data_IF_608159184409
#
_entry.id   IF_608159184409
#
_cell.length_a   1.000
_cell.length_b   1.000
_cell.length_c   1.000
_cell.angle_alpha   90.00
_cell.angle_beta   90.00
_cell.angle_gamma   90.00
#
_symmetry.space_group_name_H-M   'P 1'
#
loop_
_entity.id
_entity.type
_entity.pdbx_description
1 polymer ?
#
# COMPACT_ATOMS: atom_id res chain seq x y z
N UNK A 1 3.83 8.41 7.55
CA UNK A 1 4.79 7.60 8.51
C UNK A 1 3.82 6.24 8.85
N UNK A 2 4.30 5.66 9.72
CA UNK A 2 3.51 4.97 10.87
C UNK A 2 2.00 5.62 11.77
N UNK A 3 1.30 5.06 11.92
CA UNK A 3 0.24 5.46 13.01
C UNK A 3 0.68 6.12 14.32
N UNK A 4 1.80 5.40 14.85
CA UNK A 4 2.08 5.68 16.53
C UNK A 4 2.90 6.96 16.02
N UNK A 5 3.80 7.26 15.24
CA UNK A 5 4.38 8.63 14.84
C UNK A 5 3.32 9.59 14.67
N UNK A 6 2.57 9.56 14.02
CA UNK A 6 1.69 10.69 13.85
C UNK A 6 0.67 10.43 15.10
N UNK A 7 0.74 9.80 16.09
CA UNK A 7 -0.19 9.79 17.52
C UNK A 7 0.61 10.48 17.98
N UNK A 8 1.74 10.50 18.19
CA UNK A 8 3.52 11.47 18.74
C UNK A 8 3.34 13.01 18.67
N UNK A 9 2.80 12.97 17.38
CA UNK A 9 3.35 14.42 17.07
C UNK A 9 1.86 14.97 17.04
N UNK A 10 0.81 14.66 17.45
CA UNK A 10 -0.36 14.86 17.74
C UNK A 10 -0.53 15.58 19.54
N UNK A 11 0.38 14.52 20.54
CA UNK A 11 0.34 15.08 21.95
C UNK A 11 1.60 15.83 21.65
N UNK A 12 2.33 15.78 21.02
CA UNK A 12 3.80 16.85 20.87
C UNK A 12 2.82 18.61 20.57
N UNK A 13 2.09 18.69 19.70
CA UNK A 13 1.46 19.68 19.35
C UNK A 13 0.19 20.26 21.44
N UNK A 14 -0.11 19.20 21.63
CA UNK A 14 -0.46 19.26 23.27
C UNK A 14 0.37 20.21 24.31
N UNK A 15 1.54 19.77 24.04
CA UNK A 15 2.32 20.46 24.91
C UNK A 15 2.99 21.91 25.06
N UNK A 16 3.28 22.00 23.87
CA UNK A 16 2.97 23.75 23.79
C UNK A 16 1.69 24.86 24.40
N UNK A 17 0.37 24.18 24.89
CA UNK A 17 -0.47 25.00 25.40
C UNK A 17 -0.51 24.46 27.27
N UNK A 18 -0.05 25.63 27.77
CA UNK A 18 0.61 25.73 29.31
C UNK A 18 -0.88 25.04 30.24
N UNK A 19 -2.22 25.60 29.51
CA UNK A 19 -3.43 25.28 30.40
C UNK A 19 -3.93 23.86 29.65
N UNK A 20 -3.37 22.87 28.57
CA UNK A 20 -3.64 21.50 28.54
C UNK A 20 -2.62 20.70 28.90
N UNK A 21 -1.42 21.03 29.41
CA UNK A 21 -0.76 20.83 30.60
C UNK A 21 -1.12 20.73 31.88
N UNK A 22 -1.56 21.75 32.76
CA UNK A 22 -2.07 21.99 33.53
C UNK A 22 -3.60 21.01 33.70
N UNK A 23 -4.09 20.12 33.10
CA UNK A 23 -5.05 19.80 32.79
C UNK A 23 -4.23 18.20 32.73
N UNK A 24 -3.60 17.82 32.34
CA UNK A 24 -2.99 16.89 32.13
C UNK A 24 -2.47 16.49 33.68
N UNK A 25 -1.96 17.58 34.33
CA UNK A 25 -1.28 16.97 35.65
C UNK A 25 -2.37 17.17 36.97
N UNK A 26 -3.59 17.45 36.45
CA UNK A 26 -4.78 16.80 37.32
C UNK A 26 -5.44 15.97 36.79
N UNK A 27 -4.98 15.21 35.84
CA UNK A 27 -5.29 14.21 35.48
C UNK A 27 -6.23 14.08 34.54
N UNK A 28 -6.83 15.22 33.68
CA UNK A 28 -7.79 15.36 33.29
C UNK A 28 -7.52 14.66 31.66
N UNK A 29 -7.75 13.68 31.12
CA UNK A 29 -6.80 13.10 29.66
C UNK A 29 -7.69 13.64 28.48
N UNK A 30 -8.57 14.71 28.87
CA UNK A 30 -9.26 15.22 26.94
C UNK A 30 -8.04 15.98 26.14
N UNK A 31 -6.54 16.67 26.83
CA UNK A 31 -5.71 17.21 26.09
C UNK A 31 -5.44 16.01 24.84
N UNK A 32 -5.22 14.48 24.92
CA UNK A 32 -4.76 13.49 24.31
C UNK A 32 -5.97 13.11 23.34
N UNK A 33 -7.05 14.35 22.50
CA UNK A 33 -7.81 14.17 21.83
C UNK A 33 -7.05 14.69 20.66
N UNK A 34 -5.62 15.51 20.85
CA UNK A 34 -4.91 16.37 19.87
C UNK A 34 -4.06 14.64 19.07
N UNK A 35 -3.73 13.81 20.26
CA UNK A 35 -2.78 12.48 19.40
C UNK A 35 -4.18 11.48 18.77
N UNK A 36 -5.55 11.77 18.66
CA UNK A 36 -6.81 11.13 17.90
C UNK A 36 -6.33 11.78 16.62
N UNK A 37 -6.46 13.26 16.57
CA UNK A 37 -6.66 14.29 15.39
C UNK A 37 -5.52 14.19 14.77
N UNK A 38 -4.11 13.76 14.92
CA UNK A 38 -3.12 13.48 14.11
C UNK A 38 -3.55 12.09 13.58
N UNK A 39 -3.85 11.05 13.98
CA UNK A 39 -4.41 9.82 13.48
C UNK A 39 -5.57 10.20 12.72
N UNK A 40 -6.47 10.94 12.72
CA UNK A 40 -7.94 10.94 11.94
C UNK A 40 -7.42 11.02 11.03
N UNK A 41 -6.49 11.37 9.94
CA UNK A 41 -6.77 11.38 8.38
C UNK A 41 -6.79 9.57 7.90
N UNK A 42 -6.05 8.84 8.35
CA UNK A 42 -5.75 7.41 8.14
C UNK A 42 -6.95 6.72 8.40
N UNK A 43 -7.51 7.01 9.65
CA UNK A 43 -8.55 6.44 10.17
C UNK A 43 -9.81 7.11 9.05
N UNK A 44 -10.14 8.26 8.78
CA UNK A 44 -11.05 8.44 8.03
C UNK A 44 -11.14 7.82 6.78
N UNK A 45 -9.75 7.18 6.02
CA UNK A 45 -9.69 6.44 4.99
C UNK A 45 -10.04 5.50 4.75
N UNK A 46 -9.24 4.15 6.25
CA UNK A 46 -9.56 3.29 5.92
C UNK A 46 -11.09 3.09 6.61
N UNK A 47 -11.50 3.48 7.61
CA UNK A 47 -13.12 3.03 7.54
C UNK A 47 -14.09 4.11 6.79
N UNK A 48 -13.70 4.51 6.54
CA UNK A 48 -15.28 5.41 5.46
C UNK A 48 -14.99 5.31 4.01
N UNK A 49 -13.63 5.45 3.54
CA UNK A 49 -13.33 5.65 2.46
C UNK A 49 -14.56 4.23 1.30
N UNK A 50 -14.53 3.23 1.95
CA UNK A 50 -15.10 2.24 1.32
C UNK A 50 -16.71 2.49 1.30
N UNK A 51 -17.39 3.23 1.66
CA UNK A 51 -18.76 3.56 1.39
C UNK A 51 -18.89 5.05 0.49
N UNK A 52 -17.57 5.53 0.18
CA UNK A 52 -17.60 7.09 -0.73
C UNK A 52 -17.29 6.99 -1.65
N UNK A 53 -16.12 6.45 -1.49
CA UNK A 53 -15.33 6.22 -2.98
C UNK A 53 -15.53 5.43 -3.87
N UNK A 54 -15.80 5.32 -5.08
CA UNK A 54 -16.24 4.33 -6.08
C UNK A 54 -14.78 3.81 -6.79
N UNK A 55 -14.95 2.67 -6.97
CA UNK A 55 -14.04 2.09 -8.03
C UNK A 55 -14.33 1.73 -9.40
N UNK A 56 -13.58 2.42 -10.25
CA UNK A 56 -14.00 1.79 -11.97
C UNK A 56 -13.66 0.65 -12.01
N UNK A 57 -12.15 -0.28 -11.54
CA UNK A 57 -11.95 -1.37 -12.46
C UNK A 57 -11.16 -2.12 -11.20
N UNK A 58 -12.31 -3.32 -11.15
CA UNK A 58 -11.56 -3.85 -9.52
C UNK A 58 -10.73 -5.48 -10.05
N UNK A 59 -9.44 -5.68 -10.67
CA UNK A 59 -8.54 -6.24 -10.94
C UNK A 59 -9.00 -7.87 -9.68
N UNK A 60 -9.67 -9.10 -10.18
CA UNK A 60 -9.79 -9.90 -9.06
C UNK A 60 -8.98 -11.17 -10.01
N UNK A 61 -7.84 -11.19 -9.74
CA UNK A 61 -7.08 -12.55 -9.98
C UNK A 61 -7.41 -14.20 -9.66
N UNK A 62 -7.82 -13.93 -8.70
CA UNK A 62 -8.41 -15.04 -8.47
C UNK A 62 -9.34 -15.21 -7.30
N UNK A 63 -10.87 -14.73 -7.83
CA UNK A 63 -12.21 -14.59 -6.73
C UNK A 63 -12.40 -15.86 -6.40
N UNK A 64 -12.61 -15.58 -4.81
CA UNK A 64 -13.08 -16.10 -3.96
C UNK A 64 -14.60 -16.69 -3.63
N UNK A 65 -14.85 -17.76 -3.42
CA UNK A 65 -15.93 -18.32 -3.52
C UNK A 65 -16.87 -17.70 -2.11
N UNK A 66 -17.93 -16.84 -2.64
CA UNK A 66 -18.43 -16.19 -1.15
C UNK A 66 -18.79 -17.22 -0.06
N UNK A 67 -19.76 -18.18 -0.32
CA UNK A 67 -19.99 -19.12 0.34
C UNK A 67 -19.24 -20.35 1.03
N UNK A 68 -18.19 -20.49 0.40
CA UNK A 68 -17.15 -21.34 0.59
C UNK A 68 -15.95 -20.74 1.54
N UNK A 69 -15.88 -19.66 0.82
CA UNK A 69 -14.55 -18.45 1.59
C UNK A 69 -13.48 -19.30 1.17
N UNK A 70 -13.29 -20.06 -0.10
CA UNK A 70 -11.95 -20.44 -1.02
C UNK A 70 -11.76 -19.43 -2.29
N UNK A 71 -10.45 -19.15 -2.29
CA UNK A 71 -10.58 -19.25 -3.80
C UNK A 71 -9.56 -20.33 -4.46
N UNK A 72 -9.21 -20.45 -5.40
CA UNK A 72 -10.71 -19.80 -6.73
C UNK A 72 -11.78 -20.54 -6.77
N UNK A 73 -12.38 -19.41 -6.95
CA UNK A 73 -14.16 -20.35 -7.09
C UNK A 73 -14.64 -20.97 -8.30
N UNK A 74 -15.73 -21.97 -8.20
CA UNK A 74 -16.18 -22.75 -8.99
C UNK A 74 -17.19 -21.71 -10.58
N UNK A 75 -16.88 -22.57 -11.34
CA UNK A 75 -17.28 -21.83 -12.80
C UNK A 75 -17.66 -23.08 -13.46
N UNK A 76 -18.83 -22.81 -14.26
CA UNK A 76 -19.12 -23.86 -15.06
C UNK A 76 -18.32 -23.68 -16.20
N UNK A 77 -18.69 -24.51 -17.12
CA UNK A 77 -17.99 -24.38 -18.71
C UNK A 77 -18.95 -23.39 -19.34
N UNK A 78 -20.64 -23.76 -19.43
CA UNK A 78 -20.87 -23.43 -19.90
C UNK A 78 -21.18 -21.14 -19.71
N UNK A 79 -20.44 -21.06 -18.67
CA UNK A 79 -20.66 -19.90 -18.28
C UNK A 79 -19.09 -19.07 -17.89
N UNK A 80 -18.27 -20.09 -18.89
CA UNK A 80 -16.71 -19.09 -19.53
C UNK A 80 -17.05 -18.40 -20.43
N UNK A 81 -16.68 -16.99 -20.43
CA UNK A 81 -16.62 -15.98 -21.51
C UNK A 81 -15.17 -15.54 -21.95
N UNK A 82 -15.14 -15.21 -22.92
CA UNK A 82 -13.33 -14.34 -23.54
C UNK A 82 -13.20 -13.43 -22.55
N UNK A 83 -14.06 -12.71 -21.47
CA UNK A 83 -13.11 -11.55 -20.36
C UNK A 83 -12.48 -12.63 -19.40
N UNK A 84 -13.31 -13.80 -19.37
CA UNK A 84 -12.52 -14.47 -18.34
C UNK A 84 -11.09 -15.21 -18.21
N UNK A 85 -10.73 -15.05 -19.74
CA UNK A 85 -9.12 -15.03 -20.08
C UNK A 85 -8.01 -15.08 -19.38
N UNK A 86 -7.49 -15.79 -18.83
CA UNK A 86 -6.38 -15.74 -17.87
C UNK A 86 -6.53 -15.37 -16.19
N UNK A 87 -8.17 -15.42 -16.12
CA UNK A 87 -8.61 -15.51 -14.42
C UNK A 87 -8.69 -16.76 -14.02
N UNK A 88 -8.13 -16.82 -13.13
CA UNK A 88 -8.25 -18.11 -11.97
C UNK A 88 -9.59 -18.20 -11.46
N UNK A 89 -10.08 -19.37 -12.00
CA UNK A 89 -11.01 -20.48 -11.30
C UNK A 89 -10.97 -22.02 -11.45
N UNK A 90 -11.69 -22.93 -10.82
CA UNK A 90 -11.73 -23.87 -10.81
C UNK A 90 -13.02 -24.81 -11.73
N UNK A 91 -12.93 -25.85 -12.69
CA UNK A 91 -13.93 -26.62 -12.74
C UNK A 91 -14.17 -27.67 -12.48
N UNK A 92 -15.55 -28.28 -12.43
CA UNK A 92 -15.41 -29.58 -11.84
C UNK A 92 -16.54 -30.51 -12.24
N UNK A 93 -16.25 -31.48 -13.48
CA UNK A 93 -16.15 -32.27 -14.26
C UNK A 93 -16.35 -34.03 -14.31
N UNK A 94 -16.59 -34.66 -15.14
CA UNK A 94 -15.96 -35.81 -15.56
C UNK A 94 -14.88 -35.62 -16.64
N UNK A 95 -13.92 -36.48 -16.94
CA UNK A 95 -12.66 -37.18 -17.91
C UNK A 95 -14.00 -37.40 -18.56
N UNK A 96 -14.07 -37.11 -19.97
CA UNK A 96 -14.56 -37.72 -20.85
C UNK A 96 -13.92 -38.60 -21.97
N UNK A 97 -12.68 -38.10 -22.10
CA UNK A 97 -11.78 -38.62 -23.17
C UNK A 97 -10.56 -37.98 -22.91
N UNK A 98 -9.44 -38.87 -23.06
CA UNK A 98 -7.92 -38.36 -22.90
C UNK A 98 -7.38 -38.34 -24.72
N UNK A 99 -7.29 -36.70 -24.90
CA UNK A 99 -6.79 -36.78 -26.36
C UNK A 99 -5.97 -37.10 -26.59
N UNK A 100 -4.34 -36.65 -25.74
CA UNK A 100 -3.31 -37.21 -25.62
C UNK A 100 -2.55 -37.02 -24.31
N UNK A 101 -1.45 -38.28 -24.82
CA UNK A 101 -0.81 -37.98 -23.39
C UNK A 101 0.30 -38.26 -23.47
N UNK A 102 1.18 -37.01 -23.85
CA UNK A 102 2.50 -37.11 -24.06
C UNK A 102 3.41 -36.78 -22.50
N UNK A 103 5.26 -36.69 -22.89
CA UNK A 103 6.09 -36.71 -21.43
C UNK A 103 5.84 -35.27 -20.85
N UNK A 104 5.40 -34.12 -21.67
CA UNK A 104 5.11 -32.94 -21.00
C UNK A 104 3.79 -32.23 -20.97
N UNK A 105 3.03 -32.92 -21.50
CA UNK A 105 1.84 -32.11 -21.90
C UNK A 105 0.92 -33.31 -21.69
N UNK A 106 -0.46 -33.18 -21.18
CA UNK A 106 -1.40 -34.20 -21.44
C UNK A 106 -3.20 -33.28 -21.95
N UNK A 107 -3.74 -33.67 -22.69
CA UNK A 107 -5.00 -33.26 -23.32
C UNK A 107 -6.00 -33.65 -23.01
N UNK A 108 -7.25 -33.48 -21.99
CA UNK A 108 -8.24 -34.43 -22.19
C UNK A 108 -9.50 -33.44 -22.25
N UNK A 109 -10.96 -34.38 -22.40
CA UNK A 109 -11.84 -33.36 -23.09
C UNK A 109 -12.83 -33.80 -21.01
N UNK A 110 -13.07 -32.47 -20.64
CA UNK A 110 -13.81 -32.40 -19.11
C UNK A 110 -15.49 -31.91 -19.84
N UNK A 111 -16.01 -32.53 -18.75
CA UNK A 111 -18.06 -32.59 -19.66
C UNK A 111 -18.32 -31.81 -17.46
N UNK A 112 -18.82 -30.80 -17.34
CA UNK A 112 -19.96 -31.03 -16.06
C UNK A 112 -21.22 -30.53 -16.74
N UNK A 113 -21.78 -30.91 -17.55
CA UNK A 113 -23.38 -31.34 -17.99
C UNK A 113 -23.14 -29.91 -18.75
N UNK A 114 -22.86 -28.44 -18.50
CA UNK A 114 -23.03 -27.03 -19.16
C UNK A 114 -22.41 -27.22 -20.01
N UNK A 115 -21.18 -28.18 -20.62
CA UNK A 115 -20.87 -28.21 -22.04
C UNK A 115 -19.36 -28.67 -21.73
N UNK A 116 -18.74 -28.53 -22.58
CA UNK A 116 -17.13 -29.69 -23.14
C UNK A 116 -16.24 -28.38 -22.84
N UNK A 117 -15.06 -29.31 -22.81
CA UNK A 117 -14.10 -28.03 -22.77
C UNK A 117 -12.46 -29.26 -23.03
N UNK A 118 -11.76 -28.53 -23.85
CA UNK A 118 -10.79 -29.15 -24.24
C UNK A 118 -9.36 -28.89 -22.36
N UNK A 119 -9.27 -29.66 -22.03
CA UNK A 119 -8.11 -29.50 -20.98
C UNK A 119 -6.48 -29.55 -21.20
N UNK A 120 -5.85 -28.86 -20.95
CA UNK A 120 -4.36 -28.90 -21.38
C UNK A 120 -3.47 -28.75 -19.98
N UNK A 121 -3.13 -29.92 -19.66
CA UNK A 121 -2.18 -30.45 -18.24
C UNK A 121 -0.65 -30.49 -18.63
N UNK A 122 0.13 -29.38 -18.25
CA UNK A 122 1.53 -29.92 -18.26
C UNK A 122 2.26 -30.50 -17.31
N UNK A 123 3.09 -31.13 -16.79
CA UNK A 123 3.85 -32.49 -16.52
C UNK A 123 3.62 -32.03 -15.09
N UNK A 124 4.29 -31.16 -14.68
CA UNK A 124 4.39 -30.91 -13.18
C UNK A 124 2.88 -30.46 -12.46
N UNK A 125 1.68 -29.44 -13.22
CA UNK A 125 0.97 -29.39 -13.05
C UNK A 125 -0.30 -31.12 -13.27
N UNK A 126 0.01 -31.30 -14.26
CA UNK A 126 -0.79 -33.24 -14.12
C UNK A 126 -0.39 -33.88 -12.76
N UNK A 127 0.93 -34.31 -12.54
CA UNK A 127 1.08 -34.46 -11.31
C UNK A 127 0.68 -34.22 -10.14
N UNK A 128 0.19 -33.09 -9.95
CA UNK A 128 -0.03 -32.13 -8.44
C UNK A 128 -2.03 -32.73 -9.13
N UNK A 129 -2.63 -32.74 -9.87
CA UNK A 129 -3.82 -33.21 -10.30
C UNK A 129 -4.16 -34.55 -10.29
N UNK A 130 -3.53 -35.27 -10.21
CA UNK A 130 -3.22 -36.93 -10.33
C UNK A 130 -2.80 -37.10 -8.93
N UNK A 131 -2.07 -36.37 -7.99
CA UNK A 131 -1.85 -36.34 -6.84
C UNK A 131 -3.18 -36.30 -6.03
N UNK A 132 -4.27 -34.93 -6.31
CA UNK A 132 -5.27 -34.63 -5.82
C UNK A 132 -6.31 -36.27 -6.23
N UNK A 133 -6.03 -36.43 -7.41
CA UNK A 133 -7.30 -37.53 -7.72
C UNK A 133 -6.89 -39.26 -6.53
N UNK A 134 -5.86 -38.78 -6.36
CA UNK A 134 -5.35 -40.45 -5.53
C UNK A 134 -4.88 -41.50 -6.57
N UNK A 135 -4.53 -41.08 -7.94
CA UNK A 135 -3.67 -41.91 -8.67
C UNK A 135 -3.87 -41.36 -10.09
N UNK A 136 -3.75 -42.15 -11.39
CA UNK A 136 -3.62 -41.81 -12.50
C UNK A 136 -4.78 -41.17 -13.46
N UNK A 137 -4.75 -40.04 -13.72
CA UNK A 137 -6.15 -39.40 -14.96
C UNK A 137 -6.85 -39.66 -15.68
N UNK A 138 -7.99 -41.03 -15.39
CA UNK A 138 -8.75 -41.69 -16.49
C UNK A 138 -9.70 -41.45 -16.84
N UNK A 139 -10.55 -41.73 -17.96
CA UNK A 139 -12.16 -41.69 -18.54
C UNK A 139 -12.78 -42.22 -17.21
N UNK A 140 -13.87 -41.30 -17.02
CA UNK A 140 -15.29 -41.17 -16.51
C UNK A 140 -14.78 -40.89 -14.41
N UNK A 141 -13.24 -40.45 -14.92
CA UNK A 141 -13.27 -39.90 -12.96
C UNK A 141 -13.63 -38.65 -12.79
N UNK A 142 -14.79 -38.37 -11.73
CA UNK A 142 -14.34 -37.10 -11.71
C UNK A 142 -13.71 -36.16 -10.99
N UNK A 143 -13.32 -34.87 -11.74
CA UNK A 143 -11.89 -34.14 -11.02
C UNK A 143 -12.23 -32.52 -10.69
N UNK A 144 -11.85 -32.14 -9.81
CA UNK A 144 -11.60 -30.88 -9.70
C UNK A 144 -10.33 -30.46 -10.87
N UNK A 145 -10.41 -28.96 -11.32
CA UNK A 145 -9.18 -28.99 -12.47
C UNK A 145 -8.92 -27.27 -11.95
N UNK A 146 -8.20 -26.75 -10.99
CA UNK A 146 -7.89 -25.17 -11.09
C UNK A 146 -7.27 -25.08 -12.08
N UNK A 147 -7.51 -23.78 -12.55
CA UNK A 147 -6.89 -23.13 -13.83
C UNK A 147 -7.48 -21.95 -14.46
N UNK A 148 -7.17 -21.44 -15.76
CA UNK A 148 -7.65 -20.58 -16.34
C UNK A 148 -8.01 -20.75 -18.02
N UNK A 149 -8.86 -20.18 -17.99
CA UNK A 149 -9.42 -19.80 -19.87
C UNK A 149 -8.47 -19.09 -20.44
N UNK A 150 -7.57 -20.20 -22.05
CA UNK A 150 -7.08 -19.40 -22.56
C UNK A 150 -7.54 -20.02 -24.29
N UNK A 151 -6.73 -19.41 -25.46
CA UNK A 151 -7.39 -19.57 -26.50
C UNK A 151 -6.43 -20.27 -27.58
N UNK A 152 -6.55 -21.13 -28.50
CA UNK A 152 -5.26 -21.72 -29.21
C UNK A 152 -5.27 -20.70 -30.18
N UNK A 153 -4.34 -21.19 -31.17
CA UNK A 153 -4.02 -20.69 -32.45
C UNK A 153 -5.34 -20.18 -33.50
N UNK A 154 -6.44 -21.01 -33.48
CA UNK A 154 -7.67 -21.23 -33.99
C UNK A 154 -8.79 -20.28 -33.17
N UNK A 155 -8.08 -19.59 -32.31
CA UNK A 155 -9.22 -19.08 -31.29
C UNK A 155 -10.28 -20.06 -30.58
N UNK A 156 -10.19 -21.12 -30.84
CA UNK A 156 -10.57 -22.25 -29.67
C UNK A 156 -10.67 -21.86 -28.09
N UNK A 157 -11.31 -21.58 -27.42
CA UNK A 157 -11.23 -21.48 -25.44
C UNK A 157 -10.25 -22.65 -25.22
N UNK A 158 -9.29 -23.42 -24.63
CA UNK A 158 -9.25 -24.48 -23.67
C UNK A 158 -9.06 -24.11 -22.61
N UNK A 159 -8.94 -25.29 -21.53
CA UNK A 159 -8.59 -24.78 -19.83
C UNK A 159 -7.00 -25.11 -19.61
N UNK A 160 -6.58 -24.46 -19.44
CA UNK A 160 -5.13 -24.60 -18.60
C UNK A 160 -5.07 -24.85 -17.62
N UNK A 161 -4.17 -25.94 -17.23
CA UNK A 161 -4.27 -26.33 -15.72
C UNK A 161 -3.20 -25.32 -14.81
N UNK A 162 -3.41 -25.23 -13.87
CA UNK A 162 -2.95 -24.26 -13.25
C UNK A 162 -2.81 -23.65 -11.06
N UNK A 163 -2.46 -23.82 -10.51
CA UNK A 163 -1.96 -22.83 -9.43
C UNK A 163 -1.86 -21.58 -8.91
N UNK A 164 -2.10 -20.88 -9.80
CA UNK A 164 -2.13 -19.54 -9.81
C UNK A 164 -3.00 -18.99 -11.03
N UNK A 165 -3.13 -17.62 -10.98
CA UNK A 165 -3.95 -16.88 -12.33
C UNK A 165 -2.46 -16.51 -13.43
N UNK A 166 -2.79 -16.52 -14.29
CA UNK A 166 -1.94 -16.35 -15.61
C UNK A 166 -1.78 -14.25 -15.12
N UNK A 167 -0.43 -13.91 -14.99
CA UNK A 167 -0.21 -12.69 -14.72
C UNK A 167 -0.77 -11.83 -15.89
N UNK A 168 -0.73 -12.11 -17.04
CA UNK A 168 -1.57 -11.19 -18.32
C UNK A 168 -3.04 -11.00 -17.58
N UNK A 169 -3.25 -11.40 -16.93
CA UNK A 169 -5.10 -10.85 -16.43
C UNK A 169 -4.83 -9.41 -15.82
N UNK A 170 -3.99 -9.07 -14.71
CA UNK A 170 -3.37 -8.02 -14.44
C UNK A 170 -2.73 -7.16 -15.34
N UNK A 171 -1.73 -7.65 -16.07
CA UNK A 171 -1.13 -6.37 -17.02
C UNK A 171 -2.23 -6.27 -17.86
N UNK A 172 -3.45 -6.90 -18.53
CA UNK A 172 -4.03 -6.23 -19.22
C UNK A 172 -5.18 -5.50 -18.86
N UNK A 173 -5.75 -5.39 -17.60
CA UNK A 173 -6.70 -4.68 -17.23
C UNK A 173 -6.30 -3.66 -16.62
N UNK A 174 -4.83 -3.34 -16.07
CA UNK A 174 -4.15 -2.07 -15.73
C UNK A 174 -3.95 -1.18 -17.26
N UNK A 175 -3.28 -1.72 -17.97
CA UNK A 175 -3.15 -1.78 -19.31
C UNK A 175 -4.41 -0.74 -20.00
N UNK A 176 -5.57 -1.32 -20.07
CA UNK A 176 -6.77 -0.85 -20.39
C UNK A 176 -6.98 0.27 -19.54
N UNK A 177 -7.09 0.48 -18.02
CA UNK A 177 -7.35 1.40 -17.48
C UNK A 177 -6.59 2.77 -17.74
N UNK A 178 -5.09 2.03 -18.21
CA UNK A 178 -4.30 3.27 -18.63
C UNK A 178 -5.19 4.33 -19.54
N UNK A 179 -5.35 3.48 -20.86
CA UNK A 179 -6.01 3.29 -22.14
C UNK A 179 -7.06 4.33 -22.12
N UNK A 180 -8.13 4.11 -21.26
CA UNK A 180 -9.26 4.24 -20.47
C UNK A 180 -9.01 5.91 -20.02
N UNK A 181 -8.43 5.97 -19.64
CA UNK A 181 -8.00 7.04 -18.70
C UNK A 181 -7.57 7.96 -19.46
N UNK A 182 -6.45 7.53 -20.57
CA UNK A 182 -6.15 8.56 -21.58
C UNK A 182 -7.40 8.92 -22.56
N UNK A 183 -8.01 8.17 -23.25
CA UNK A 183 -9.14 8.29 -24.63
C UNK A 183 -10.62 9.28 -23.58
N UNK A 184 -10.63 8.81 -22.40
CA UNK A 184 -11.87 9.55 -21.67
C UNK A 184 -11.62 10.76 -21.10
N UNK A 185 -10.62 11.43 -20.73
CA UNK A 185 -10.07 12.35 -19.98
C UNK A 185 -10.01 12.05 -18.39
N UNK A 186 -10.90 11.22 -17.97
CA UNK A 186 -11.41 11.58 -16.37
C UNK A 186 -10.37 10.08 -16.18
N UNK A 187 -10.12 10.46 -14.77
CA UNK A 187 -9.34 9.62 -13.43
C UNK A 187 -10.14 8.45 -13.64
N UNK A 188 -9.68 7.32 -14.01
CA UNK A 188 -9.57 6.23 -14.21
C UNK A 188 -9.46 5.66 -12.50
N UNK A 189 -9.72 4.36 -11.89
CA UNK A 189 -9.41 3.63 -10.41
C UNK A 189 -9.29 2.56 -9.94
N UNK A 190 -7.86 1.95 -10.78
CA UNK A 190 -8.19 0.40 -10.59
C UNK A 190 -7.79 -0.13 -9.07
N UNK A 191 -8.69 -0.97 -8.54
CA UNK A 191 -8.29 -1.66 -7.38
C UNK A 191 -7.65 -3.08 -7.82
N UNK A 192 -6.38 -3.54 -7.58
CA UNK A 192 -5.58 -4.63 -7.28
C UNK A 192 -6.16 -5.53 -6.30
N UNK A 193 -6.75 -6.32 -6.49
CA UNK A 193 -7.16 -7.62 -5.39
C UNK A 193 -5.43 -8.51 -5.34
N UNK A 194 -5.27 -8.94 -3.90
CA UNK A 194 -4.40 -9.78 -3.89
C UNK A 194 -5.00 -11.18 -3.99
N UNK A 195 -4.25 -12.11 -4.18
CA UNK A 195 -4.71 -13.64 -4.08
C UNK A 195 -4.53 -14.44 -3.01
N UNK A 196 -5.60 -14.56 -2.24
CA UNK A 196 -5.82 -15.37 -0.48
C UNK A 196 -5.53 -16.89 -1.30
N UNK A 197 -4.61 -17.99 -0.33
CA UNK A 197 -4.42 -19.10 -0.95
C UNK A 197 -5.29 -19.30 1.02
N UNK A 198 -5.65 -20.53 0.92
CA UNK A 198 -5.37 -21.30 2.12
C UNK A 198 -4.42 -21.24 3.43
N UNK A 199 -4.80 -20.80 4.31
CA UNK A 199 -4.07 -20.56 5.97
C UNK A 199 -3.20 -19.36 5.68
N UNK A 200 -3.70 -18.35 5.28
CA UNK A 200 -3.43 -16.68 5.68
C UNK A 200 -2.47 -16.49 4.67
N UNK A 201 -2.21 -17.30 3.45
CA UNK A 201 -0.87 -17.30 2.75
C UNK A 201 -1.22 -16.48 1.43
N UNK A 202 -0.08 -15.76 1.11
CA UNK A 202 -1.41 -14.86 -0.61
C UNK A 202 0.08 -15.25 -0.97
N UNK A 203 -0.32 -15.43 -2.73
CA UNK A 203 0.91 -15.26 -3.46
C UNK A 203 1.00 -13.58 -4.12
N UNK A 204 2.40 -13.84 -3.92
CA UNK A 204 3.04 -12.48 -4.08
C UNK A 204 2.87 -12.34 -6.00
N UNK A 205 3.17 -10.87 -6.08
CA UNK A 205 3.09 -10.21 -7.67
C UNK A 205 3.59 -8.97 -7.61
N UNK A 206 4.39 -8.56 -8.56
CA UNK A 206 4.61 -7.37 -8.98
C UNK A 206 4.28 -6.74 -9.89
N UNK A 207 4.12 -5.45 -9.71
CA UNK A 207 3.80 -4.51 -11.19
C UNK A 207 4.71 -3.78 -11.46
N UNK A 208 5.32 -4.10 -12.67
CA UNK A 208 6.08 -3.18 -13.21
C UNK A 208 5.81 -2.58 -14.28
N UNK A 209 5.74 -0.52 -14.31
CA UNK A 209 5.48 0.30 -15.06
C UNK A 209 6.81 1.08 -16.07
N UNK A 210 6.57 0.38 -17.62
CA UNK A 210 7.82 0.68 -18.79
C UNK A 210 7.13 1.85 -18.99
N UNK A 211 7.22 2.71 -18.68
CA UNK A 211 7.45 3.81 -19.40
C UNK A 211 7.65 4.47 -20.67
N UNK A 212 8.51 3.96 -20.82
CA UNK A 212 9.18 3.84 -22.47
C UNK A 212 8.90 3.06 -23.63
N UNK A 213 8.60 2.18 -23.28
CA UNK A 213 8.56 0.87 -24.13
C UNK A 213 6.74 0.64 -24.19
N UNK A 214 5.91 1.51 -23.25
CA UNK A 214 4.57 1.61 -23.37
C UNK A 214 3.64 0.03 -22.74
N UNK A 215 4.65 -0.60 -21.78
CA UNK A 215 4.76 -1.67 -21.41
C UNK A 215 4.34 -1.83 -20.33
N UNK A 216 3.23 -2.71 -19.36
CA UNK A 216 3.30 -3.48 -18.01
C UNK A 216 3.73 -4.59 -18.43
N UNK A 217 4.53 -4.52 -17.03
CA UNK A 217 4.62 -5.89 -16.72
C UNK A 217 4.82 -6.54 -15.13
N UNK A 218 4.03 -8.02 -15.36
CA UNK A 218 3.41 -8.12 -13.93
C UNK A 218 3.88 -9.58 -13.68
N UNK A 219 4.89 -9.80 -12.82
CA UNK A 219 5.85 -10.78 -11.86
C UNK A 219 5.40 -11.39 -11.16
N UNK A 220 5.10 -12.78 -11.34
CA UNK A 220 4.11 -13.83 -9.86
C UNK A 220 5.29 -14.29 -9.70
N UNK A 221 5.27 -13.88 -7.99
CA UNK A 221 6.50 -14.48 -7.24
C UNK A 221 6.04 -15.47 -6.51
N UNK A 222 6.73 -16.23 -5.38
CA UNK A 222 6.05 -17.03 -4.47
C UNK A 222 5.28 -17.22 -3.78
N UNK A 223 4.43 -18.31 -2.85
CA UNK A 223 3.67 -17.76 -1.61
C UNK A 223 4.45 -17.30 -0.54
N UNK A 224 3.94 -16.50 -0.05
CA UNK A 224 4.28 -15.75 1.46
C UNK A 224 3.31 -15.13 2.35
N UNK A 225 3.63 -15.10 3.50
CA UNK A 225 2.96 -15.20 5.02
C UNK A 225 1.95 -14.02 4.91
N UNK A 226 1.47 -13.60 5.95
CA UNK A 226 1.06 -12.18 6.30
C UNK A 226 2.12 -11.13 6.40
N UNK A 227 3.00 -11.66 7.09
CA UNK A 227 4.20 -10.78 6.81
C UNK A 227 5.54 -10.56 5.90
N UNK A 228 4.84 -10.84 5.02
CA UNK A 228 5.64 -10.78 3.27
C UNK A 228 6.89 -11.97 3.57
N UNK A 229 6.72 -12.74 4.53
CA UNK A 229 7.75 -13.69 4.29
C UNK A 229 7.66 -14.65 3.34
N UNK A 230 8.25 -14.65 2.01
CA UNK A 230 8.32 -16.03 1.09
C UNK A 230 8.32 -17.43 1.60
N UNK A 231 7.61 -18.56 1.08
CA UNK A 231 7.92 -19.83 1.31
C UNK A 231 8.48 -20.55 0.43
N UNK A 232 9.62 -21.34 0.62
CA UNK A 232 10.64 -21.95 -0.33
C UNK A 232 9.47 -22.93 -1.30
N UNK A 233 10.10 -23.09 -2.07
CA UNK A 233 9.53 -24.47 -3.17
C UNK A 233 8.23 -24.06 -3.86
N UNK A 234 7.50 -22.52 -3.06
CA UNK A 234 6.22 -22.50 -3.84
C UNK A 234 6.45 -21.53 -4.66
N UNK A 235 7.32 -20.86 -5.73
CA UNK A 235 7.59 -20.20 -6.69
C UNK A 235 6.53 -21.04 -7.72
N UNK A 236 6.37 -20.22 -8.88
CA UNK A 236 5.72 -20.36 -10.10
C UNK A 236 6.52 -20.36 -11.29
N UNK A 237 6.55 -21.58 -12.21
CA UNK A 237 7.39 -22.02 -13.05
C UNK A 237 8.00 -20.86 -14.12
N UNK A 238 9.00 -20.97 -14.66
CA UNK A 238 9.00 -19.59 -15.79
C UNK A 238 8.09 -19.60 -16.61
N UNK A 239 7.68 -20.00 -17.00
CA UNK A 239 6.62 -19.90 -18.00
C UNK A 239 5.49 -19.21 -18.10
N UNK A 240 5.23 -19.62 -16.91
CA UNK A 240 3.96 -18.97 -15.92
C UNK A 240 4.23 -17.03 -14.92
N UNK A 241 5.63 -16.81 -14.83
CA UNK A 241 5.86 -16.58 -14.24
C UNK A 241 6.00 -14.68 -14.47
N UNK A 242 6.15 -14.23 -15.90
CA UNK A 242 5.83 -12.70 -16.64
C UNK A 242 4.84 -12.63 -17.29
N UNK A 243 3.98 -12.03 -17.24
CA UNK A 243 2.44 -11.67 -17.77
C UNK A 243 3.16 -10.00 -18.55
N UNK A 244 2.76 -9.43 -19.63
CA UNK A 244 2.99 -8.28 -20.37
C UNK A 244 1.85 -8.08 -20.77
N UNK A 245 1.35 -6.52 -21.09
CA UNK A 245 0.02 -6.06 -22.19
C UNK A 245 1.15 -4.55 -22.05
N UNK A 246 0.77 -4.44 -23.35
CA UNK A 246 1.05 -2.78 -23.92
C UNK A 246 -0.17 -1.92 -23.94
N UNK A 247 0.32 -1.02 -23.53
CA UNK A 247 -0.68 0.43 -24.17
C UNK A 247 -0.57 0.95 -24.96
N UNK A 248 -2.02 1.57 -25.21
CA UNK A 248 -1.82 2.06 -26.64
C UNK A 248 -1.60 3.35 -26.63
N UNK A 249 -1.51 3.79 -25.36
CA UNK A 249 -1.07 6.00 -25.11
C UNK A 249 -0.13 5.76 -23.94
N UNK A 250 0.47 6.43 -23.93
CA UNK A 250 1.93 7.13 -23.25
C UNK A 250 1.43 7.25 -21.99
N UNK A 251 2.09 6.64 -20.84
CA UNK A 251 1.84 6.87 -19.09
C UNK A 251 3.55 7.46 -18.66
N UNK A 252 3.33 7.97 -17.31
CA UNK A 252 4.22 8.03 -16.34
C UNK A 252 4.19 6.92 -15.20
N UNK A 253 5.17 6.52 -14.82
CA UNK A 253 5.30 5.99 -13.57
C UNK A 253 5.65 7.31 -12.82
N UNK A 254 4.89 7.11 -11.44
CA UNK A 254 5.32 8.76 -10.86
C UNK A 254 5.81 7.82 -9.55
N UNK A 255 5.31 6.70 -9.13
CA UNK A 255 6.24 6.22 -8.23
C UNK A 255 7.44 4.97 -8.32
N UNK A 256 8.57 5.32 -7.96
CA UNK A 256 9.62 5.18 -8.76
C UNK A 256 9.56 3.29 -8.38
N UNK A 257 9.56 2.70 -7.28
CA UNK A 257 9.47 1.01 -6.81
C UNK A 257 8.26 -0.03 -7.49
N UNK A 258 8.75 -0.63 -8.17
CA UNK A 258 7.93 -1.96 -8.54
C UNK A 258 6.78 -2.21 -7.47
N UNK A 259 5.27 -2.42 -7.63
CA UNK A 259 3.80 -2.05 -6.61
C UNK A 259 3.85 -3.58 -6.57
N UNK A 260 4.71 -3.66 -5.19
CA UNK A 260 4.88 -5.35 -4.77
C UNK A 260 3.57 -5.63 -3.72
N UNK A 261 2.87 -7.08 -4.65
CA UNK A 261 1.24 -6.90 -4.15
C UNK A 261 1.25 -8.32 -3.34
N UNK A 262 1.50 -8.59 -1.55
CA UNK A 262 1.76 -9.74 -1.04
C UNK A 262 0.61 -9.57 -0.12
N UNK A 263 0.26 -8.67 0.47
CA UNK A 263 -0.64 -9.18 1.97
C UNK A 263 -2.01 -8.22 2.24
N UNK A 264 -3.22 -8.53 2.61
CA UNK A 264 -4.26 -7.97 3.11
C UNK A 264 -5.30 -7.97 2.12
N UNK A 265 -5.50 -6.57 1.21
CA UNK A 265 -6.76 -6.63 -0.13
C UNK A 265 -6.29 -5.66 -1.00
N UNK A 266 -4.86 -5.97 -1.51
CA UNK A 266 -3.89 -5.18 -2.61
C UNK A 266 -3.63 -3.68 -2.48
N UNK A 267 -3.29 -2.73 -3.23
CA UNK A 267 -3.18 -1.50 -3.66
C UNK A 267 -4.54 -1.12 -4.52
N UNK A 268 -4.48 0.28 -4.22
CA UNK A 268 -5.32 1.07 -5.74
C UNK A 268 -4.62 2.05 -6.32
N UNK A 269 -4.46 1.78 -7.36
CA UNK A 269 -4.23 2.73 -8.28
C UNK A 269 -4.69 3.22 -8.95
N UNK A 270 -4.72 5.08 -9.14
CA UNK A 270 -5.19 6.57 -10.08
C UNK A 270 -4.54 6.09 -11.54
N UNK A 271 -5.70 5.99 -12.01
CA UNK A 271 -5.09 6.68 -13.43
C UNK A 271 -5.70 8.00 -14.27
N UNK A 272 -4.84 9.22 -14.48
CA UNK A 272 -5.35 10.55 -14.84
C UNK A 272 -4.08 11.22 -15.99
N UNK A 273 -4.69 11.24 -16.86
CA UNK A 273 -4.59 11.86 -17.95
C UNK A 273 -3.90 13.53 -17.80
N UNK A 274 -2.66 13.79 -17.81
CA UNK A 274 -2.15 15.01 -17.87
C UNK A 274 -2.12 16.32 -18.65
N UNK A 275 -2.92 17.10 -18.59
CA UNK A 275 -3.24 17.89 -20.07
C UNK A 275 -2.18 18.44 -20.27
N UNK A 276 -0.89 19.06 -19.98
CA UNK A 276 0.17 19.05 -19.97
C UNK A 276 0.84 18.64 -20.71
N UNK A 277 1.06 17.90 -20.24
CA UNK A 277 2.57 16.62 -20.74
C UNK A 277 1.60 15.81 -21.81
N UNK A 278 0.60 15.57 -21.74
CA UNK A 278 -0.21 14.42 -22.90
C UNK A 278 -0.14 12.75 -22.66
N UNK A 279 0.43 13.15 -21.37
CA UNK A 279 0.58 11.44 -20.67
C UNK A 279 -0.67 11.33 -19.69
N UNK A 280 -0.17 9.75 -19.40
CA UNK A 280 -1.22 9.29 -18.21
C UNK A 280 -0.49 9.01 -16.99
N UNK A 281 -0.61 9.93 -16.18
CA UNK A 281 0.08 10.05 -14.81
C UNK A 281 -0.34 8.73 -13.78
N UNK A 282 0.45 8.12 -13.32
CA UNK A 282 -0.49 7.15 -12.20
C UNK A 282 -0.11 7.43 -10.75
N UNK A 283 -1.45 7.36 -9.95
CA UNK A 283 -2.04 7.81 -8.54
C UNK A 283 -1.92 6.86 -7.70
N UNK A 284 -0.97 6.72 -6.66
CA UNK A 284 -0.93 5.27 -6.02
C UNK A 284 -1.66 5.52 -4.86
N UNK A 285 -2.59 5.00 -4.32
CA UNK A 285 -3.41 5.54 -3.50
C UNK A 285 -4.16 6.58 -3.56
N UNK A 286 -5.47 6.96 -4.76
CA UNK A 286 -5.49 8.46 -4.96
C UNK A 286 -6.64 9.23 -3.57
N UNK A 287 -7.27 8.53 -2.78
CA UNK A 287 -8.07 8.49 -1.83
C UNK A 287 -7.15 9.36 -0.84
N UNK A 288 -6.11 8.80 -0.96
CA UNK A 288 -5.58 9.03 0.77
C UNK A 288 -4.38 10.16 0.33
N UNK A 289 -5.05 11.06 -0.77
CA UNK A 289 -4.29 12.06 -1.36
C UNK A 289 -4.99 13.38 -1.31
N UNK A 290 -6.40 12.73 -0.88
CA UNK A 290 -7.26 13.77 -1.38
C UNK A 290 -7.48 15.29 -0.17
N UNK A 291 -9.01 15.03 0.25
CA UNK A 291 -9.45 16.10 1.58
C UNK A 291 -8.99 15.51 2.89
N UNK A 292 -8.82 14.44 3.01
CA UNK A 292 -8.94 13.94 4.46
C UNK A 292 -7.09 14.32 5.09
N UNK A 293 -6.16 14.34 4.08
CA UNK A 293 -4.50 15.16 4.42
C UNK A 293 -4.24 15.99 3.90
N UNK A 294 -5.27 17.22 4.26
CA UNK A 294 -4.93 18.77 3.98
C UNK A 294 -4.97 19.03 5.08
N UNK A 295 -4.39 20.26 5.22
CA UNK A 295 -4.87 21.91 6.35
C UNK A 295 -5.84 22.14 5.96
N UNK A 296 -6.75 22.23 4.77
CA UNK A 296 -8.01 22.97 5.66
C UNK A 296 -9.11 21.24 5.51
N UNK A 297 -8.63 20.10 5.83
CA UNK A 297 -9.39 19.20 6.68
C UNK A 297 -8.81 19.49 8.21
N UNK A 298 -7.41 19.29 8.40
CA UNK A 298 -7.45 19.80 9.62
C UNK A 298 -8.23 21.13 10.58
N UNK A 299 -8.43 21.73 9.55
CA UNK A 299 -8.92 23.10 9.86
C UNK A 299 -10.53 22.84 10.48
N UNK A 300 -11.62 22.07 9.29
CA UNK A 300 -12.79 22.19 9.39
C UNK A 300 -13.05 21.15 10.63
N UNK A 301 -12.27 19.89 10.76
CA UNK A 301 -12.34 18.88 11.63
C UNK A 301 -12.24 19.41 13.19
N UNK A 302 -11.13 20.10 13.02
CA UNK A 302 -11.11 21.25 14.33
C UNK A 302 -12.37 22.33 14.63
N UNK A 303 -12.86 22.90 13.70
CA UNK A 303 -14.12 23.60 13.64
C UNK A 303 -14.95 23.04 14.21
N UNK A 304 -15.07 21.89 13.53
CA UNK A 304 -16.49 20.82 13.94
C UNK A 304 -15.94 20.13 15.72
N UNK A 305 -14.87 20.76 16.21
CA UNK A 305 -14.89 20.28 17.75
C UNK A 305 -14.96 21.13 18.74
N UNK A 306 -15.09 22.07 18.13
CA UNK A 306 -15.25 23.87 19.38
C UNK A 306 -16.66 23.65 19.51
N UNK A 307 -17.46 23.26 19.31
CA UNK A 307 -18.92 22.85 19.74
C UNK A 307 -19.07 21.97 20.50
N UNK A 308 -18.64 20.60 20.49
CA UNK A 308 -18.55 19.21 20.93
C UNK A 308 -17.90 19.85 22.30
N UNK A 309 -16.79 19.99 22.39
CA UNK A 309 -16.08 20.59 23.36
C UNK A 309 -17.00 21.45 24.44
N UNK A 310 -17.01 22.71 23.91
CA UNK A 310 -17.87 23.44 24.68
C UNK A 310 -19.69 23.02 25.20
N UNK A 311 -19.95 22.39 24.81
CA UNK A 311 -21.85 21.52 24.67
C UNK A 311 -21.18 20.47 26.15
N UNK A 312 -20.04 19.75 26.42
CA UNK A 312 -19.53 18.74 27.70
C UNK A 312 -19.23 20.11 28.44
N UNK A 313 -18.71 21.21 28.37
CA UNK A 313 -18.62 22.07 29.26
C UNK A 313 -16.76 21.80 29.57
N UNK A 314 -16.21 21.46 28.74
CA UNK A 314 -14.74 21.62 28.91
C UNK A 314 -14.27 22.77 28.82
N UNK A 315 -13.45 23.57 30.08
CA UNK A 315 -13.19 24.75 29.70
C UNK A 315 -11.71 25.57 29.06
N UNK A 316 -11.22 24.27 28.52
CA UNK A 316 -9.98 24.71 27.75
C UNK A 316 -10.41 24.10 26.04
N UNK A 317 -11.42 24.29 25.69
CA UNK A 317 -11.72 23.75 24.78
C UNK A 317 -11.04 24.31 23.29
N UNK A 318 -11.20 25.60 23.52
CA UNK A 318 -10.25 26.21 22.35
C UNK A 318 -9.29 25.68 22.25
N UNK A 319 -8.54 25.59 23.07
CA UNK A 319 -6.54 25.37 23.20
C UNK A 319 -6.73 24.02 22.61
N UNK A 320 -7.71 23.42 22.97
CA UNK A 320 -7.53 21.59 22.34
C UNK A 320 -7.87 21.45 20.92
N UNK A 321 -8.85 22.28 20.63
CA UNK A 321 -9.40 22.17 19.21
C UNK A 321 -8.11 22.89 18.50
N UNK A 322 -7.59 24.06 18.94
CA UNK A 322 -6.12 24.34 18.72
C UNK A 322 -5.11 23.54 18.52
N UNK A 323 -4.87 22.64 19.65
CA UNK A 323 -4.19 21.56 19.58
C UNK A 323 -4.29 20.43 18.71
N UNK A 324 -5.55 20.19 18.19
CA UNK A 324 -6.04 19.41 17.66
C UNK A 324 -6.11 19.38 16.12
N UNK A 325 -6.29 20.88 15.71
CA UNK A 325 -5.62 21.16 14.52
C UNK A 325 -4.18 21.53 14.21
N UNK A 326 -3.55 21.37 14.97
CA UNK A 326 -1.96 21.17 14.71
C UNK A 326 -1.75 19.61 15.09
N UNK A 327 -2.28 19.18 15.66
CA UNK A 327 -1.68 17.59 15.65
C UNK A 327 -2.68 17.46 13.90
N UNK A 328 -3.09 17.55 13.29
CA UNK A 328 -3.74 16.91 12.21
C UNK A 328 -2.82 17.39 11.08
N UNK A 329 -2.37 18.85 11.26
CA UNK A 329 -1.22 19.38 10.44
C UNK A 329 0.08 18.74 10.44
N UNK A 330 0.11 18.06 11.65
CA UNK A 330 1.86 17.40 11.59
C UNK A 330 1.56 16.53 10.76
N UNK A 331 0.98 15.45 11.37
CA UNK A 331 0.72 14.42 9.86
C UNK A 331 0.66 14.94 8.65
N UNK A 332 0.17 16.06 7.86
CA UNK A 332 0.29 16.49 6.70
C UNK A 332 1.08 16.61 6.56
N UNK A 333 2.20 17.47 7.45
CA UNK A 333 3.46 17.65 6.61
C UNK A 333 4.54 16.30 7.04
N UNK A 334 3.78 14.96 8.12
CA UNK A 334 4.76 14.05 7.75
C UNK A 334 4.91 13.24 6.60
N UNK A 335 3.61 13.15 6.18
CA UNK A 335 3.21 12.50 4.67
C UNK A 335 4.03 13.32 3.85
N UNK A 336 4.03 14.52 3.71
CA UNK A 336 5.21 15.61 3.16
C UNK A 336 6.48 15.61 2.61
N UNK A 337 6.85 14.78 3.65
CA UNK A 337 8.37 14.44 4.20
C UNK A 337 8.39 13.26 3.34
N UNK A 338 7.86 12.41 2.85
CA UNK A 338 7.81 11.03 2.53
C UNK A 338 8.12 11.23 0.85
N UNK A 339 7.53 10.01 0.38
CA UNK A 339 7.43 10.34 -0.82
C UNK A 339 6.24 10.55 -1.50
N UNK A 340 4.87 10.16 -0.61
CA UNK A 340 3.61 10.40 -0.82
C UNK A 340 2.76 11.78 -1.21
N UNK A 341 2.99 12.84 -0.04
CA UNK A 341 2.78 14.03 -0.50
C UNK A 341 1.41 14.15 -0.39
N UNK A 342 0.64 15.18 -0.57
CA UNK A 342 -0.55 15.72 -0.41
C UNK A 342 -1.42 16.70 -1.69
N UNK A 343 -2.59 17.02 -1.58
CA UNK A 343 -3.26 17.91 -1.71
C UNK A 343 -3.58 19.24 -0.54
N UNK A 344 -2.90 19.63 -0.28
CA UNK A 344 -2.57 21.01 0.78
C UNK A 344 -3.78 21.58 1.23
N UNK A 345 -4.44 22.54 0.29
CA UNK A 345 -5.92 23.26 0.36
C UNK A 345 -6.58 23.19 -0.44
N UNK A 346 -7.09 22.04 -0.63
CA UNK A 346 -8.48 21.68 -1.33
C UNK A 346 -9.80 22.44 -0.42
N UNK A 347 -10.68 22.84 -1.28
CA UNK A 347 -10.85 23.45 -2.84
C UNK A 347 -10.01 24.37 -3.37
N UNK A 348 -9.60 24.94 -2.79
CA UNK A 348 -8.78 26.33 -3.26
C UNK A 348 -7.82 25.54 -4.52
N UNK A 349 -7.33 24.57 -4.31
CA UNK A 349 -6.04 23.48 -5.72
C UNK A 349 -6.38 22.24 -5.04
N UNK A 350 -6.03 21.90 -6.41
CA UNK A 350 -6.59 20.14 -6.04
C UNK A 350 -5.32 19.59 -7.13
N UNK A 351 -4.27 20.27 -7.12
CA UNK A 351 -3.29 20.29 -7.53
C UNK A 351 -2.61 19.27 -5.96
N UNK A 352 -1.63 18.56 -6.61
CA UNK A 352 -0.45 17.56 -5.83
C UNK A 352 0.14 18.00 -5.74
N UNK A 353 0.88 18.30 -4.07
CA UNK A 353 2.43 18.64 -4.09
C UNK A 353 3.19 17.30 -3.70
N UNK A 354 3.80 16.66 -4.70
CA UNK A 354 4.85 15.96 -4.19
C UNK A 354 5.60 16.30 -3.24
N UNK A 355 6.03 14.77 -2.67
CA UNK A 355 6.58 14.63 -1.18
C UNK A 355 8.22 14.62 -1.21
N UNK A 356 8.54 15.05 -0.18
CA UNK A 356 9.92 15.74 -0.28
C UNK A 356 11.03 14.47 -0.40
N UNK A 357 10.81 13.43 -0.27
CA UNK A 357 11.26 12.02 -0.44
C UNK A 357 12.20 11.99 0.45
N UNK A 358 12.06 12.16 1.87
CA UNK A 358 13.43 11.97 2.97
C UNK A 358 13.76 11.08 2.92
N UNK A 359 14.97 10.26 2.91
CA UNK A 359 15.16 8.63 3.76
C UNK A 359 14.72 7.64 2.78
N UNK A 360 14.14 8.24 1.71
CA UNK A 360 13.50 6.50 0.90
C UNK A 360 13.76 5.22 0.96
N UNK A 361 15.32 4.59 1.40
CA UNK A 361 15.10 3.54 1.68
C UNK A 361 15.64 3.71 2.97
N UNK A 362 15.31 4.61 3.72
CA UNK A 362 15.80 3.70 5.41
C UNK A 362 14.51 4.04 6.47
N UNK A 363 13.01 3.94 5.74
CA UNK A 363 11.85 4.40 6.44
C UNK A 363 12.07 4.19 7.88
N UNK A 364 12.01 2.96 8.35
CA UNK A 364 12.45 2.85 9.82
C UNK A 364 12.83 3.81 10.42
N UNK A 365 14.59 4.03 10.10
CA UNK A 365 15.32 4.80 10.94
C UNK A 365 14.21 6.36 11.10
N UNK A 366 13.94 6.79 9.49
CA UNK A 366 12.86 8.21 9.46
C UNK A 366 12.04 8.20 10.84
N UNK A 367 11.41 6.96 10.84
CA UNK A 367 9.85 7.05 12.09
C UNK A 367 10.62 7.37 13.12
N UNK A 368 12.04 6.62 12.98
CA UNK A 368 12.46 6.63 15.00
C UNK A 368 12.85 7.79 15.20
N UNK A 369 13.76 8.95 13.98
CA UNK A 369 13.89 10.02 14.14
C UNK A 369 12.57 10.95 14.32
N UNK A 370 11.55 11.09 13.70
CA UNK A 370 10.57 11.75 13.61
C UNK A 370 9.84 11.40 15.42
N UNK A 371 9.55 9.71 15.84
CA UNK A 371 9.31 9.50 17.25
C UNK A 371 10.08 10.35 18.48
N UNK A 372 11.24 10.00 17.94
CA UNK A 372 12.33 10.60 18.87
C UNK A 372 12.18 12.38 18.88
N UNK A 373 12.00 13.30 17.64
CA UNK A 373 12.01 14.31 18.08
C UNK A 373 10.46 14.91 19.28
N UNK A 374 9.67 14.18 18.46
CA UNK A 374 8.22 14.21 18.98
C UNK A 374 8.64 14.25 20.83
N UNK A 375 9.05 13.17 21.17
CA UNK A 375 9.60 12.94 22.42
C UNK A 375 10.47 13.96 23.46
N UNK A 376 11.10 14.00 22.12
CA UNK A 376 12.00 15.20 22.90
C UNK A 376 11.63 16.81 22.93
N UNK A 377 10.59 17.27 22.18
CA UNK A 377 9.65 18.32 21.94
C UNK A 377 8.53 18.13 23.49
N UNK A 378 7.99 16.85 23.52
CA UNK A 378 7.21 16.04 24.67
C UNK A 378 7.48 17.01 26.05
N UNK A 379 9.13 16.38 26.34
CA UNK A 379 9.74 16.14 27.34
C UNK A 379 10.33 17.39 27.97
N UNK A 380 10.94 18.37 26.24
CA UNK A 380 11.15 19.53 26.43
C UNK A 380 10.28 20.90 27.04
N UNK A 381 9.09 20.53 26.66
CA UNK A 381 7.66 21.10 27.10
C UNK A 381 7.40 21.25 28.18
N UNK A 382 7.34 19.87 28.34
CA UNK A 382 7.09 19.30 29.91
C UNK A 382 8.04 20.17 30.74
N UNK A 383 9.03 19.62 31.08
CA UNK A 383 10.40 20.21 31.44
C UNK A 383 10.43 21.78 31.89
N UNK A 384 10.35 22.38 30.74
CA UNK A 384 10.32 24.28 30.86
C UNK A 384 9.08 24.39 31.88
N UNK A 385 7.83 23.87 31.54
CA UNK A 385 6.99 24.60 31.72
C UNK A 385 6.10 23.78 33.48
N UNK A 386 6.72 23.13 33.79
CA UNK A 386 6.84 22.06 35.00
C UNK A 386 6.74 23.14 36.28
N UNK A 387 7.78 23.83 36.60
CA UNK A 387 7.48 24.87 37.61
C UNK A 387 6.14 25.64 37.28
N UNK A 388 5.45 26.21 36.33
CA UNK A 388 4.19 26.95 36.30
C UNK A 388 3.41 26.25 36.64
N UNK A 389 2.85 25.19 36.38
CA UNK A 389 2.14 23.99 36.40
C UNK A 389 2.14 23.43 37.66
N UNK A 390 3.25 23.27 38.20
CA UNK A 390 3.04 22.90 39.88
C UNK A 390 4.29 23.31 40.47
N UNK A 391 4.07 24.59 41.10
CA UNK A 391 4.95 25.39 41.70
C UNK A 391 6.30 24.49 42.63
N UNK A 392 5.46 23.16 43.14
CA UNK A 392 6.45 23.02 44.19
C UNK A 392 7.27 21.40 43.49
N UNK A 393 7.23 21.53 42.47
CA UNK A 393 7.84 20.46 41.25
C UNK A 393 8.97 21.16 40.49
N UNK A 394 10.49 21.76 41.23
CA UNK A 394 10.91 21.70 39.94
C UNK A 394 11.31 21.13 38.54
N UNK A 395 12.53 21.77 37.89
CA UNK A 395 12.25 21.13 36.61
C UNK A 395 13.16 19.96 36.87
N UNK A 396 12.35 19.07 36.05
CA UNK A 396 12.98 17.88 36.24
C UNK A 396 14.78 17.16 35.37
N UNK A 397 14.73 18.29 34.86
CA UNK A 397 16.61 18.36 34.01
C UNK A 397 16.93 19.84 34.28
N UNK A 398 17.77 20.32 35.06
CA UNK A 398 18.14 21.28 35.28
C UNK A 398 19.48 21.60 34.54
N UNK A 399 20.25 22.04 33.42
CA UNK A 399 21.07 21.89 32.41
C UNK A 399 22.26 22.74 33.40
N UNK A 400 21.81 24.06 33.99
CA UNK A 400 22.56 25.03 34.99
C UNK A 400 22.98 23.82 36.16
N UNK A 401 21.69 23.53 36.90
CA UNK A 401 22.37 23.01 37.80
C UNK A 401 23.71 21.78 37.88
N UNK A 402 23.23 20.85 36.67
CA UNK A 402 23.75 19.98 36.34
C UNK A 402 25.34 19.82 35.83
N UNK A 403 25.60 20.94 34.99
CA UNK A 403 26.59 21.57 34.57
C UNK A 403 27.79 22.20 35.15
N UNK A 404 27.02 23.06 36.57
CA UNK A 404 27.79 24.25 36.91
C UNK A 404 27.25 25.68 36.07
N UNK A 405 27.56 25.96 35.00
CA UNK A 405 27.67 26.66 34.07
C UNK A 405 26.69 28.10 34.47
N UNK A 406 26.62 28.89 34.87
CA UNK A 406 26.18 29.69 34.98
C UNK A 406 24.82 30.62 32.86
N UNK A 407 24.37 29.58 33.26
CA UNK A 407 23.08 29.63 32.08
C UNK A 407 21.98 30.28 32.72
N UNK A 408 21.57 30.92 31.69
CA UNK A 408 20.28 31.36 31.95
C UNK A 408 19.22 30.51 31.66
N UNK A 409 17.70 30.83 32.25
CA UNK A 409 16.75 29.61 31.88
C UNK A 409 16.84 28.98 30.93
N UNK A 410 16.22 30.02 29.70
CA UNK A 410 16.21 30.16 28.62
C UNK A 410 17.36 29.32 27.37
N UNK A 411 18.78 29.95 27.96
CA UNK A 411 19.75 29.03 27.37
C UNK A 411 19.92 27.59 27.76
N UNK A 412 19.27 27.93 29.17
CA UNK A 412 19.48 26.34 29.46
C UNK A 412 18.84 25.14 29.29
N UNK A 413 17.48 25.71 28.60
CA UNK A 413 16.20 24.91 28.12
C UNK A 413 16.31 24.82 26.47
N UNK A 414 17.05 25.85 25.89
CA UNK A 414 17.27 25.47 24.71
C UNK A 414 18.42 24.54 24.24
N UNK A 415 19.15 24.87 25.40
CA UNK A 415 20.69 23.34 25.04
C UNK A 415 20.06 22.27 25.30
N UNK A 416 19.34 22.28 26.28
CA UNK A 416 18.16 20.56 26.49
C UNK A 416 17.53 20.33 25.34
N UNK A 417 16.85 21.06 24.41
CA UNK A 417 16.28 20.90 23.29
C UNK A 417 17.24 20.64 22.36
N UNK A 418 18.15 20.99 22.29
CA UNK A 418 19.11 20.86 21.20
C UNK A 418 19.94 19.38 21.81
N UNK A 419 20.45 18.96 22.60
CA UNK A 419 20.88 18.01 23.30
C UNK A 419 20.03 16.64 22.43
N UNK A 420 18.48 16.52 22.83
CA UNK A 420 17.82 15.48 22.93
C UNK A 420 17.28 15.15 21.53
N UNK A 421 17.66 16.65 20.46
CA UNK A 421 17.27 16.26 18.94
C UNK A 421 18.67 15.91 18.64
N UNK A 422 19.52 15.66 18.66
CA UNK A 422 20.62 15.27 18.24
C UNK A 422 20.66 13.96 17.38
N UNK A 423 19.95 12.74 18.41
CA UNK A 423 19.84 11.55 17.40
C UNK A 423 18.53 12.06 16.07
N UNK A 424 17.46 12.63 15.86
CA UNK A 424 16.66 13.31 14.82
C UNK A 424 17.85 14.35 13.82
N UNK A 425 18.67 14.72 14.44
CA UNK A 425 19.27 15.30 13.33
C UNK A 425 20.30 15.29 12.43
N UNK A 426 21.06 13.85 13.62
CA UNK A 426 21.73 12.88 12.61
C UNK A 426 20.83 12.14 11.13
N UNK A 427 19.73 11.76 11.99
CA UNK A 427 19.23 10.56 11.26
C UNK A 427 19.17 11.36 9.95
N UNK A 428 17.99 12.65 10.46
CA UNK A 428 17.43 13.49 9.09
C UNK A 428 18.51 13.67 8.28
N UNK A 429 20.09 14.27 8.54
CA UNK A 429 21.23 14.29 7.61
C UNK A 429 21.16 12.71 6.66
N UNK A 430 21.46 12.38 7.58
CA UNK A 430 21.53 10.78 6.56
C UNK A 430 20.13 10.31 5.71
N UNK A 431 19.25 11.10 5.72
CA UNK A 431 18.03 10.75 5.11
C UNK A 431 17.95 11.56 4.38
N UNK A 432 18.65 13.07 4.08
CA UNK A 432 19.11 13.79 3.00
C UNK A 432 19.92 13.16 2.41
N UNK A 433 21.12 12.73 2.64
CA UNK A 433 22.06 11.93 1.86
C UNK A 433 22.01 10.93 1.00
N UNK A 434 20.45 10.24 1.38
CA UNK A 434 20.17 8.82 1.30
C UNK A 434 19.03 9.33 -0.11
N UNK A 435 18.42 10.61 0.27
CA UNK A 435 17.54 10.83 -0.80
C UNK A 435 18.49 12.04 -2.27
N UNK A 436 19.50 12.30 -2.37
CA UNK A 436 20.33 12.80 -2.60
C UNK A 436 20.72 11.19 -3.76
N UNK A 437 21.19 10.37 -3.34
CA UNK A 437 21.88 8.92 -3.93
C UNK A 437 20.88 8.55 -4.35
N UNK A 438 19.52 8.21 -4.03
CA UNK A 438 18.16 7.31 -4.87
C UNK A 438 17.89 8.37 -5.85
N UNK A 439 17.56 9.91 -5.97
CA UNK A 439 17.32 10.65 -7.13
C UNK A 439 18.17 10.42 -8.43
N UNK A 440 20.04 10.12 -8.12
CA UNK A 440 20.95 10.49 -8.81
C UNK A 440 20.88 8.71 -9.60
N UNK A 441 20.25 7.53 -8.55
CA UNK A 441 20.10 6.06 -9.29
C UNK A 441 19.09 6.34 -10.23
N UNK A 442 18.22 7.25 -9.75
CA UNK A 442 16.61 7.40 -10.39
C UNK A 442 16.72 7.69 -12.04
N UNK A 443 17.97 8.84 -11.92
CA UNK A 443 18.41 9.41 -13.63
C UNK A 443 19.22 8.57 -14.53
N UNK A 444 19.85 7.60 -13.34
CA UNK A 444 21.02 6.72 -14.20
C UNK A 444 20.38 5.52 -15.02
N UNK A 445 19.35 4.92 -14.04
CA UNK A 445 18.61 3.98 -14.00
C UNK A 445 17.52 4.13 -15.58
N UNK A 446 17.28 5.08 -15.80
CA UNK A 446 16.06 5.20 -17.16
C UNK A 446 16.29 4.80 -18.31
N UNK A 447 17.28 4.32 -18.74
CA UNK A 447 18.06 3.93 -20.58
C UNK A 447 17.88 2.31 -20.11
N UNK A 448 18.84 1.88 -19.19
CA UNK A 448 18.75 0.39 -19.84
C UNK A 448 19.48 -0.49 -19.04
N UNK A 449 18.53 -0.18 -17.84
CA UNK A 449 18.67 -1.90 -16.91
C UNK A 449 17.70 -2.38 -16.27
N UNK A 450 16.15 -2.40 -17.15
CA UNK A 450 14.98 -2.41 -16.26
C UNK A 450 15.17 -4.11 -16.69
N UNK A 451 15.24 -4.78 -17.08
CA UNK A 451 14.90 -6.26 -17.50
C UNK A 451 15.90 -7.44 -16.40
N UNK A 452 16.99 -6.83 -16.36
CA UNK A 452 17.95 -7.49 -15.39
C UNK A 452 18.01 -7.53 -14.02
N UNK A 453 17.55 -5.94 -13.74
CA UNK A 453 17.18 -5.30 -11.82
C UNK A 453 16.05 -6.16 -11.79
N UNK A 454 15.08 -6.48 -12.41
CA UNK A 454 13.77 -6.80 -11.54
C UNK A 454 13.71 -8.51 -11.58
N UNK A 455 15.28 -9.09 -11.77
CA UNK A 455 15.40 -10.12 -11.56
C UNK A 455 16.64 -10.20 -10.43
N UNK A 456 17.26 -9.18 -10.21
CA UNK A 456 17.77 -8.84 -8.81
C UNK A 456 16.98 -9.00 -7.77
N UNK A 457 16.46 -8.00 -8.26
CA UNK A 457 15.61 -7.38 -6.45
C UNK A 457 14.84 -8.67 -5.88
N UNK A 458 14.62 -9.77 -7.38
CA UNK A 458 13.87 -10.87 -6.30
C UNK A 458 15.05 -11.65 -5.81
N UNK A 459 16.13 -12.00 -5.84
CA UNK A 459 17.51 -12.32 -4.54
C UNK A 459 17.48 -11.36 -3.75
N UNK A 460 17.64 -9.85 -3.80
CA UNK A 460 17.90 -9.17 -2.72
C UNK A 460 16.19 -9.18 -1.27
N UNK A 461 14.57 -9.23 -2.40
CA UNK A 461 13.66 -9.44 -1.36
C UNK A 461 13.35 -10.56 -0.84
N UNK A 462 14.56 -11.63 -1.78
CA UNK A 462 13.82 -13.45 -1.37
C UNK A 462 14.81 -13.93 -0.42
N UNK A 463 16.19 -12.93 0.19
CA UNK A 463 17.19 -13.68 1.15
C UNK A 463 17.38 -14.68 0.56
N UNK A 464 18.44 -14.88 -0.05
CA UNK A 464 19.82 -15.60 -0.07
C UNK A 464 20.48 -15.09 0.66
#
# INVERSE_FOLDING_TARGET
>A
MRGWTHYLSGLAMTTFFTQLLEDLSKGILWPLIAGFYAYLPDFVDFKFRRFLWRRDIVVDPAPQDRKLKVSPRRVLIGELRPENRWQFYYLEGVVKAITSRGEELTEFVLEDGSGEIRVVARYEDLRRLERVVGGELSVGVRVRVPGYMDFDAEGKPYWNVSDAPHPNYVAKLIAKAIDSAYETGKRVTVKILNIRMSGDLYRRFLVHYDSPNKRILVLMGPLVSTGGLPIDGTGVPPYRMIGEAKTKHPFKKVYPRPTVIDAFSGPEIGFIKNPEEGVVEEEFIPWHRGFTHSFTAGFLFSLFLIPILFLIGYENYLYLALAAMLGHWMHVIEDQMGLMGSVLFPPITKRRVPGLMIGPRIPAAMNFATNWAMISIIVWNINRNLPLISPDFPKIIDLAKITGLPLTDMIADFMLLIILLVPTIFIYALGLMDRAKFIKLLKEQLPEKKREELLDEMEEVGGL
#
